data_IF_049980479655
#
_entry.id   IF_049980479655
#
_cell.length_a   1.000
_cell.length_b   1.000
_cell.length_c   1.000
_cell.angle_alpha   90.00
_cell.angle_beta   90.00
_cell.angle_gamma   90.00
#
_symmetry.space_group_name_H-M   'P 1'
#
loop_
_entity.id
_entity.type
_entity.pdbx_description
1 polymer ?
#
# COMPACT_ATOMS: atom_id res chain seq x y z
N UNK A 1 4.67 8.91 -0.43
CA UNK A 1 4.86 7.68 -1.17
C UNK A 1 4.16 6.51 -0.50
N UNK A 2 2.60 5.79 -1.40
CA UNK A 2 2.60 4.41 -1.06
C UNK A 2 2.87 3.55 -1.87
N UNK A 3 3.63 2.58 -1.19
CA UNK A 3 4.43 1.40 -2.89
C UNK A 3 3.30 0.25 -2.67
N UNK A 4 3.01 -0.69 -3.46
CA UNK A 4 2.15 -2.31 -2.78
C UNK A 4 4.03 -3.03 -3.71
N UNK A 5 4.37 -3.88 -2.48
CA UNK A 5 5.82 -4.43 -2.64
C UNK A 5 5.35 -6.21 -2.40
N UNK A 6 5.72 -7.02 -3.03
CA UNK A 6 6.00 -8.44 -3.28
C UNK A 6 7.80 -8.75 -2.60
N UNK A 7 8.17 -10.02 -1.82
CA UNK A 7 9.47 -9.91 -1.98
C UNK A 7 9.77 -11.57 -1.34
N UNK A 8 10.31 -12.49 -2.28
CA UNK A 8 10.30 -13.68 -1.91
C UNK A 8 11.15 -13.99 -1.01
N UNK A 9 11.60 -13.17 -0.13
CA UNK A 9 12.95 -13.55 0.97
C UNK A 9 12.19 -11.95 2.06
N UNK A 10 11.91 -13.21 3.38
CA UNK A 10 12.19 -12.37 4.76
C UNK A 10 12.78 -11.13 4.52
N UNK A 11 12.26 -10.23 4.71
CA UNK A 11 13.13 -8.70 5.02
C UNK A 11 14.07 -8.33 3.71
N UNK A 12 13.11 -8.82 2.39
CA UNK A 12 13.68 -7.98 1.72
C UNK A 12 13.23 -6.65 1.30
N UNK A 13 12.29 -6.37 1.68
CA UNK A 13 11.29 -5.02 2.01
C UNK A 13 11.96 -3.98 2.48
N UNK A 14 12.63 -4.33 3.64
CA UNK A 14 12.42 -3.53 4.72
C UNK A 14 14.51 -3.44 4.45
N UNK A 15 15.11 -4.12 3.61
CA UNK A 15 16.32 -4.24 2.71
C UNK A 15 16.29 -3.02 1.79
N UNK A 16 14.95 -3.41 0.93
CA UNK A 16 14.75 -2.40 -0.46
C UNK A 16 14.80 -1.07 0.45
N UNK A 17 13.63 -0.89 1.02
CA UNK A 17 13.48 0.93 1.98
C UNK A 17 14.29 0.94 2.29
N UNK A 18 15.26 0.63 2.74
CA UNK A 18 16.73 1.25 3.38
C UNK A 18 17.84 1.28 2.59
N UNK A 19 17.99 0.73 1.45
CA UNK A 19 18.87 0.80 0.64
C UNK A 19 18.14 2.53 -0.43
N UNK A 20 16.69 2.23 -1.02
CA UNK A 20 16.41 3.13 -1.39
C UNK A 20 16.22 4.42 -0.99
N UNK A 21 15.57 4.05 0.16
CA UNK A 21 15.60 5.44 1.55
C UNK A 21 17.73 6.11 1.61
N UNK A 22 18.47 5.62 1.61
CA UNK A 22 19.72 5.63 1.84
C UNK A 22 20.42 6.65 1.04
N UNK A 23 19.72 5.58 -0.45
CA UNK A 23 20.45 6.58 -1.64
C UNK A 23 19.92 7.69 -1.80
N UNK A 24 18.79 7.49 -2.07
CA UNK A 24 18.31 8.58 -2.28
C UNK A 24 18.34 10.22 -1.38
N UNK A 25 18.41 9.94 -0.06
CA UNK A 25 18.88 11.30 0.53
C UNK A 25 20.28 11.52 0.62
N UNK A 26 21.54 10.43 0.40
CA UNK A 26 22.91 11.37 -0.49
C UNK A 26 22.91 11.72 -1.60
N UNK A 27 21.98 11.19 -2.69
CA UNK A 27 21.58 12.16 -3.83
C UNK A 27 21.31 13.25 -3.66
N UNK A 28 19.91 13.55 -2.53
CA UNK A 28 19.44 14.56 -2.16
C UNK A 28 20.53 16.28 -1.87
N UNK A 29 21.31 15.19 -0.10
CA UNK A 29 22.28 16.04 0.07
C UNK A 29 23.34 16.90 -0.74
N UNK A 30 23.87 15.73 -1.40
CA UNK A 30 24.97 16.37 -2.70
C UNK A 30 24.35 17.30 -3.32
N UNK A 31 23.15 17.42 -3.97
CA UNK A 31 22.01 18.35 -5.11
C UNK A 31 22.16 19.22 -4.40
N UNK A 32 21.52 19.31 -3.29
CA UNK A 32 21.33 20.73 -2.48
C UNK A 32 21.88 20.76 -1.49
N UNK A 33 23.50 20.27 -1.37
CA UNK A 33 24.37 21.43 0.08
C UNK A 33 23.91 21.67 1.38
N UNK A 34 23.05 20.27 1.52
CA UNK A 34 22.35 20.76 2.59
C UNK A 34 22.11 18.99 3.77
N UNK A 35 22.57 18.93 4.87
CA UNK A 35 22.50 17.74 5.67
C UNK A 35 21.39 17.88 6.72
N UNK A 36 21.13 16.44 6.82
CA UNK A 36 19.90 16.39 7.86
C UNK A 36 18.76 15.04 7.08
N UNK A 37 18.15 14.37 8.18
CA UNK A 37 16.97 14.00 7.75
C UNK A 37 16.00 14.60 7.19
N UNK A 38 16.12 14.09 6.26
CA UNK A 38 14.68 13.83 5.00
C UNK A 38 13.48 13.14 5.13
N UNK A 39 13.42 12.18 5.91
CA UNK A 39 12.53 11.02 6.34
C UNK A 39 12.18 11.21 7.79
N UNK A 40 10.61 11.69 7.57
CA UNK A 40 10.00 11.60 9.30
C UNK A 40 9.68 9.81 9.77
N UNK A 41 10.73 9.72 10.35
CA UNK A 41 10.76 8.47 10.85
C UNK A 41 11.15 6.95 10.33
N UNK A 42 10.17 5.87 10.51
CA UNK A 42 10.17 4.57 10.05
C UNK A 42 9.63 4.68 9.05
N UNK A 43 9.39 4.39 7.91
CA UNK A 43 8.21 3.37 7.33
C UNK A 43 7.28 2.59 7.96
N UNK A 44 5.96 2.59 7.48
CA UNK A 44 4.78 1.87 7.98
C UNK A 44 4.76 0.45 6.83
N UNK A 45 4.34 -0.74 7.93
CA UNK A 45 3.98 -1.71 6.56
C UNK A 45 2.62 -2.36 7.09
N UNK A 46 2.05 -2.94 6.31
CA UNK A 46 0.59 -3.70 6.69
C UNK A 46 0.20 -4.93 5.71
N UNK A 47 0.47 -6.47 5.63
CA UNK A 47 0.04 -7.00 5.06
C UNK A 47 -1.21 -7.06 4.46
N UNK A 48 -1.26 -7.95 3.49
CA UNK A 48 -2.53 -7.21 2.26
C UNK A 48 -2.95 -8.94 1.87
N UNK A 49 -4.46 -9.68 2.01
CA UNK A 49 -4.45 -10.53 1.14
C UNK A 49 -4.69 -10.28 0.12
N UNK A 50 -4.29 -11.11 -0.51
CA UNK A 50 -4.23 -11.00 -2.19
C UNK A 50 -5.81 -11.14 -2.72
N UNK A 51 -6.63 -12.08 -2.62
CA UNK A 51 -7.66 -12.28 -3.63
C UNK A 51 -8.48 -11.80 -3.71
N UNK A 52 -8.90 -10.40 -1.88
CA UNK A 52 -9.89 -9.44 -1.83
C UNK A 52 -9.32 -7.92 -1.42
N UNK A 53 -8.17 -7.79 -1.29
CA UNK A 53 -8.23 -7.01 -1.11
C UNK A 53 -6.50 -5.78 -2.10
N UNK A 54 -6.26 -6.87 -2.80
CA UNK A 54 -4.93 -6.06 -3.33
C UNK A 54 -5.84 -5.03 -4.68
N UNK A 55 -6.46 -5.42 -5.17
CA UNK A 55 -7.07 -4.35 -6.14
C UNK A 55 -7.86 -3.13 -5.46
N UNK A 56 -8.26 -3.42 -4.15
CA UNK A 56 -8.90 -2.22 -3.25
C UNK A 56 -7.66 -1.52 -2.80
N UNK A 57 -6.17 -2.01 -2.58
CA UNK A 57 -5.13 -1.09 -1.85
C UNK A 57 -4.63 -0.53 -2.92
N UNK A 58 -4.46 -0.71 -4.61
CA UNK A 58 -4.10 -0.72 -5.68
C UNK A 58 -5.04 0.80 -5.90
N UNK A 59 -5.88 0.42 -5.83
CA UNK A 59 -7.34 2.10 -6.10
C UNK A 59 -6.87 3.23 -5.31
N UNK A 60 -6.95 2.58 -3.30
CA UNK A 60 -6.44 3.41 -2.78
C UNK A 60 -4.84 4.11 -2.90
N UNK A 61 -4.13 3.59 -3.15
CA UNK A 61 -3.07 4.03 -3.71
C UNK A 61 -2.81 5.08 -4.96
N UNK A 62 -3.54 4.94 -5.91
CA UNK A 62 -3.56 5.56 -7.39
C UNK A 62 -4.61 6.93 -7.08
N UNK A 63 -5.41 6.58 -5.93
CA UNK A 63 -6.50 7.92 -5.95
C UNK A 63 -5.70 8.54 -4.66
N UNK A 64 -4.35 8.12 -4.17
CA UNK A 64 -3.67 9.51 -3.03
C UNK A 64 -3.56 10.81 -3.62
N UNK A 65 -2.91 11.04 -4.68
CA UNK A 65 -2.90 12.28 -5.35
C UNK A 65 -3.95 13.42 -5.13
N UNK A 66 -5.49 12.17 -5.53
CA UNK A 66 -6.65 12.84 -5.86
C UNK A 66 -6.97 13.50 -4.33
N UNK A 67 -6.86 12.46 -3.24
CA UNK A 67 -7.32 12.75 -2.41
C UNK A 67 -6.53 13.72 -1.51
N UNK A 68 -5.15 13.94 -1.63
CA UNK A 68 -4.51 14.82 -1.16
C UNK A 68 -4.40 16.37 -1.72
N UNK A 69 -5.49 16.49 -3.00
CA UNK A 69 -5.58 17.73 -3.59
C UNK A 69 -4.65 18.14 -4.30
N UNK A 70 -3.53 17.40 -5.07
CA UNK A 70 -2.56 17.13 -5.76
C UNK A 70 -2.73 17.58 -7.27
N UNK A 71 -4.09 16.89 -7.37
CA UNK A 71 -4.77 16.36 -9.04
C UNK A 71 -6.47 16.69 -8.96
N UNK A 72 -6.71 16.51 -10.34
CA UNK A 72 -7.89 16.09 -10.27
C UNK A 72 -8.59 14.87 -10.50
N UNK A 73 -7.50 14.29 -11.72
CA UNK A 73 -7.19 12.90 -11.99
C UNK A 73 -6.61 12.14 -11.20
N UNK A 74 -6.99 11.07 -11.18
CA UNK A 74 -5.31 9.83 -10.84
C UNK A 74 -4.35 10.23 -11.91
N UNK A 75 -4.56 10.47 -13.07
CA UNK A 75 -3.76 10.13 -14.68
C UNK A 75 -3.38 11.54 -14.48
N UNK A 76 -3.29 11.99 -14.42
CA UNK A 76 -2.56 13.47 -13.85
C UNK A 76 -1.16 13.49 -13.12
N UNK A 77 -1.33 12.68 -12.39
CA UNK A 77 -0.54 12.24 -11.52
C UNK A 77 0.82 11.80 -12.36
N UNK A 78 2.02 12.31 -12.63
CA UNK A 78 3.34 11.52 -13.41
C UNK A 78 3.53 10.40 -12.45
N UNK A 79 3.86 10.29 -11.25
CA UNK A 79 4.34 8.84 -10.57
C UNK A 79 3.50 8.22 -9.82
N UNK A 80 3.23 7.53 -10.58
CA UNK A 80 2.04 6.78 -10.46
C UNK A 80 1.93 5.53 -11.16
N UNK A 81 1.84 3.89 -10.43
CA UNK A 81 1.37 3.06 -11.22
C UNK A 81 0.58 2.95 -12.27
N UNK A 82 -0.57 3.60 -12.10
CA UNK A 82 -1.80 4.18 -12.79
C UNK A 82 -1.55 4.08 -14.28
N UNK A 83 -0.67 4.88 -14.80
CA UNK A 83 -0.38 4.94 -16.25
C UNK A 83 -0.13 3.33 -16.91
N UNK A 84 0.55 2.13 -15.92
CA UNK A 84 0.77 0.91 -16.34
C UNK A 84 -0.57 -0.07 -16.65
N UNK A 85 -1.56 0.17 -15.45
CA UNK A 85 -2.43 -0.27 -15.29
C UNK A 85 -3.96 0.15 -16.17
N UNK A 86 -3.56 1.51 -16.65
CA UNK A 86 -4.56 2.17 -17.76
C UNK A 86 -4.18 1.82 -18.84
N UNK A 87 -2.81 1.09 -19.23
CA UNK A 87 -2.04 0.73 -20.88
C UNK A 87 -1.03 2.14 -21.72
N UNK A 88 -1.14 3.27 -20.22
CA UNK A 88 -0.54 4.76 -21.05
C UNK A 88 0.67 4.20 -20.79
N UNK A 89 1.59 3.52 -20.48
CA UNK A 89 2.91 3.38 -20.23
C UNK A 89 3.77 2.19 -19.73
N UNK A 90 4.75 2.18 -20.16
CA UNK A 90 5.29 0.55 -19.63
C UNK A 90 6.74 1.53 -18.52
N UNK A 91 6.53 0.87 -17.39
CA UNK A 91 7.19 0.61 -16.21
C UNK A 91 8.49 -0.23 -15.71
N UNK A 92 9.78 -0.53 -16.24
CA UNK A 92 10.53 -1.87 -15.71
C UNK A 92 10.72 -1.94 -14.21
N UNK A 93 9.86 -1.16 -13.25
CA UNK A 93 9.70 -0.98 -11.80
C UNK A 93 8.75 -1.94 -11.12
N UNK A 94 7.59 -1.58 -12.31
CA UNK A 94 6.32 -2.24 -12.49
C UNK A 94 6.08 -3.72 -12.86
N UNK A 95 6.03 -4.47 -11.98
CA UNK A 95 5.64 -6.26 -12.10
C UNK A 95 3.78 -6.29 -11.91
N UNK A 96 3.01 -6.23 -13.05
CA UNK A 96 1.58 -6.30 -12.98
C UNK A 96 1.43 -7.73 -11.94
N UNK A 97 0.95 -7.46 -10.91
CA UNK A 97 0.05 -8.67 -9.99
C UNK A 97 -1.31 -9.42 -10.60
N UNK A 98 -1.01 -10.31 -10.47
CA UNK A 98 -1.87 -11.66 -10.52
C UNK A 98 -3.09 -11.43 -10.70
N UNK A 99 -3.62 -10.77 -9.41
CA UNK A 99 -5.47 -9.98 -9.48
C UNK A 99 -5.16 -8.74 -10.54
N UNK A 100 -4.31 -8.29 -10.81
CA UNK A 100 -4.57 -7.49 -12.22
C UNK A 100 -5.03 -8.33 -13.25
N UNK A 101 -4.15 -9.27 -13.86
CA UNK A 101 -3.88 -10.22 -15.05
C UNK A 101 -5.40 -11.09 -15.00
N UNK A 102 -6.43 -11.18 -13.71
CA UNK A 102 -7.34 -11.77 -14.02
C UNK A 102 -8.64 -10.86 -14.41
N UNK A 103 -8.11 -9.67 -14.60
CA UNK A 103 -9.06 -8.61 -14.57
C UNK A 103 -9.74 -9.35 -16.36
N UNK A 104 -9.09 -9.64 -17.43
CA UNK A 104 -8.94 -10.06 -18.10
C UNK A 104 -8.22 -10.90 -19.23
N UNK A 105 -8.81 -10.91 -20.04
CA UNK A 105 -7.93 -12.18 -20.85
C UNK A 105 -6.91 -11.37 -21.84
N UNK A 106 -7.20 -10.43 -22.15
CA UNK A 106 -6.42 -9.54 -22.96
C UNK A 106 -6.00 -7.91 -22.19
N UNK A 107 -5.11 -7.43 -22.67
CA UNK A 107 -4.74 -6.12 -22.41
C UNK A 107 -5.67 -5.04 -22.58
N UNK A 108 -6.08 -5.47 -23.33
CA UNK A 108 -7.91 -4.37 -23.83
C UNK A 108 -8.78 -4.27 -23.09
N UNK A 109 -8.84 -5.51 -22.63
CA UNK A 109 -9.89 -6.11 -21.78
C UNK A 109 -9.59 -5.38 -20.12
N UNK A 110 -8.24 -5.80 -19.83
CA UNK A 110 -8.00 -5.52 -18.51
C UNK A 110 -7.96 -3.84 -18.27
N UNK A 111 -7.59 -3.01 -18.99
CA UNK A 111 -7.38 -1.66 -18.87
C UNK A 111 -8.61 -1.22 -19.16
N UNK A 112 -9.74 -1.97 -19.48
CA UNK A 112 -10.89 -1.30 -19.64
C UNK A 112 -11.66 -1.68 -18.22
N UNK A 113 -11.47 -2.88 -17.73
CA UNK A 113 -12.37 -3.66 -16.89
C UNK A 113 -11.11 -2.46 -15.64
N UNK A 114 -10.13 -2.32 -15.61
CA UNK A 114 -9.02 -1.71 -14.43
C UNK A 114 -9.69 0.10 -14.07
N UNK A 115 -10.04 0.32 -15.73
CA UNK A 115 -10.43 2.10 -15.64
C UNK A 115 -11.84 2.23 -14.83
N UNK A 116 -13.02 0.81 -15.78
CA UNK A 116 -14.61 1.65 -14.80
C UNK A 116 -14.05 1.65 -13.73
N UNK A 117 -13.36 0.30 -13.18
CA UNK A 117 -13.05 -0.14 -11.22
C UNK A 117 -12.47 1.34 -10.92
N UNK A 118 -11.64 1.64 -11.35
CA UNK A 118 -11.13 3.08 -11.03
C UNK A 118 -11.92 4.51 -10.97
N UNK A 119 -12.80 4.67 -11.50
CA UNK A 119 -13.49 5.48 -11.59
C UNK A 119 -14.82 5.26 -10.69
N UNK A 120 -14.90 4.14 -11.07
CA UNK A 120 -16.12 3.95 -9.74
C UNK A 120 -15.42 4.46 -7.87
N UNK A 121 -14.24 5.11 -7.67
CA UNK A 121 -13.90 5.55 -6.64
C UNK A 121 -13.46 4.39 -5.51
N UNK A 122 -13.25 4.93 -4.39
CA UNK A 122 -12.56 4.42 -3.76
C UNK A 122 -13.92 4.38 -2.03
N UNK A 123 -15.20 3.06 -1.88
CA UNK A 123 -15.86 3.36 -0.49
C UNK A 123 -15.31 3.90 0.39
N UNK A 124 -15.88 4.55 1.36
CA UNK A 124 -15.19 5.11 2.82
C UNK A 124 -14.72 3.91 3.85
N UNK A 125 -15.71 2.95 3.84
CA UNK A 125 -15.38 1.71 4.61
C UNK A 125 -13.72 1.44 4.50
N UNK A 126 -13.55 1.48 2.78
CA UNK A 126 -12.18 0.31 2.29
C UNK A 126 -11.29 1.41 2.96
N UNK A 127 -11.48 2.91 2.56
CA UNK A 127 -10.23 3.51 2.91
C UNK A 127 -10.23 3.62 4.25
N UNK A 128 -10.71 3.94 5.30
CA UNK A 128 -10.61 3.85 6.60
C UNK A 128 -10.36 2.74 7.01
N UNK A 129 -10.65 1.42 6.47
CA UNK A 129 -10.42 -0.01 6.76
C UNK A 129 -8.28 0.04 6.70
N UNK A 130 -8.24 0.69 5.15
CA UNK A 130 -6.96 0.63 4.92
C UNK A 130 -6.16 1.51 5.67
N UNK A 131 -6.38 2.55 6.27
CA UNK A 131 -5.97 3.63 6.89
C UNK A 131 -5.51 2.64 8.10
N UNK A 132 -6.33 2.55 8.56
CA UNK A 132 -6.76 1.83 10.41
C UNK A 132 -5.31 0.72 10.39
N UNK A 133 -5.51 -0.85 9.38
CA UNK A 133 -4.59 -1.62 9.14
C UNK A 133 -3.09 -0.72 9.01
N UNK A 134 -3.00 0.02 8.27
CA UNK A 134 -1.56 0.63 7.93
C UNK A 134 -1.01 1.36 9.00
N UNK A 135 -2.15 2.25 9.55
CA UNK A 135 -1.40 3.00 11.00
C UNK A 135 -0.72 2.04 12.20
N UNK A 136 -2.00 1.28 12.73
CA UNK A 136 -1.76 0.28 13.46
C UNK A 136 -0.53 -1.07 13.08
N UNK A 137 -0.09 -0.95 11.72
CA UNK A 137 0.74 -2.11 10.86
C UNK A 137 0.17 -3.61 11.63
N UNK A 138 -0.93 -3.54 11.21
CA UNK A 138 -1.68 -5.07 10.86
C UNK A 138 -2.37 -5.07 9.71
N UNK A 139 -2.72 -6.84 9.86
CA UNK A 139 -2.94 -7.35 8.88
C UNK A 139 -3.94 -6.83 8.19
N UNK A 140 -4.16 -6.78 6.70
CA UNK A 140 -5.85 -6.48 6.06
C UNK A 140 -5.92 -7.36 5.74
N UNK A 141 -6.98 -7.80 5.58
CA UNK A 141 -7.38 -9.40 5.50
C UNK A 141 -8.52 -10.09 6.17
N UNK A 142 -9.18 -10.95 6.04
CA UNK A 142 -10.49 -11.38 6.63
C UNK A 142 -9.88 -11.89 8.16
N UNK A 143 -10.19 -12.96 8.94
CA UNK A 143 -9.90 -12.95 10.15
C UNK A 143 -9.02 -14.54 10.29
N UNK A 144 -9.56 -15.11 9.23
CA UNK A 144 -8.71 -16.09 8.88
C UNK A 144 -6.99 -15.96 8.31
N UNK A 145 -7.01 -14.79 7.63
CA UNK A 145 -5.77 -14.64 6.85
C UNK A 145 -5.25 -13.54 8.29
N UNK A 146 -5.21 -13.09 9.03
CA UNK A 146 -4.87 -12.40 10.49
C UNK A 146 -4.71 -13.67 11.01
N UNK A 147 -5.46 -14.44 11.47
CA UNK A 147 -4.94 -15.40 12.71
C UNK A 147 -3.34 -16.25 11.93
N UNK A 148 -3.19 -16.72 10.72
CA UNK A 148 -2.98 -17.44 10.00
C UNK A 148 -1.21 -16.04 9.90
N UNK A 149 -0.78 -14.93 9.75
CA UNK A 149 -0.30 -13.94 9.95
C UNK A 149 0.48 -13.70 11.76
N UNK A 150 -0.56 -13.67 11.88
CA UNK A 150 -0.02 -13.50 13.86
C UNK A 150 0.41 -15.15 14.07
N UNK A 151 -0.08 -16.25 13.66
CA UNK A 151 0.76 -17.50 13.74
C UNK A 151 2.25 -17.36 13.22
N UNK A 152 2.49 -17.17 12.28
CA UNK A 152 3.56 -16.59 11.00
C UNK A 152 4.36 -15.88 12.15
N UNK A 153 3.92 -14.61 12.83
CA UNK A 153 4.61 -13.42 13.03
C UNK A 153 4.82 -13.52 14.54
N UNK A 154 4.31 -14.29 15.67
CA UNK A 154 4.32 -14.53 16.98
C UNK A 154 3.88 -12.99 17.49
N UNK A 155 2.82 -11.72 16.52
CA UNK A 155 2.24 -10.45 17.01
C UNK A 155 1.14 -10.69 16.54
N UNK A 156 0.42 -9.39 17.45
CA UNK A 156 -0.96 -9.47 17.17
C UNK A 156 -1.21 -8.85 15.96
N UNK A 157 -2.55 -8.94 15.52
CA UNK A 157 -2.54 -8.61 13.58
C UNK A 157 -3.84 -8.16 13.20
N UNK A 158 -4.30 -8.27 14.60
CA UNK A 158 -5.57 -6.99 14.39
C UNK A 158 -5.69 -5.99 14.94
N UNK A 159 -6.26 -5.03 14.17
CA UNK A 159 -6.80 -3.75 14.75
C UNK A 159 -7.48 -3.66 16.21
N UNK A 160 -6.86 -3.03 17.28
CA UNK A 160 -7.38 -2.30 18.80
C UNK A 160 -8.28 -1.65 18.27
N UNK A 161 -9.13 -1.41 18.90
CA UNK A 161 -10.05 -0.05 19.32
C UNK A 161 -9.07 1.27 19.41
N UNK A 162 -9.27 2.51 19.68
CA UNK A 162 -8.77 4.14 20.22
C UNK A 162 -8.88 4.19 21.74
N UNK A 163 -8.42 3.80 22.06
CA UNK A 163 -8.66 4.08 23.89
C UNK A 163 -7.54 3.39 25.11
N UNK A 164 -7.50 3.76 26.00
CA UNK A 164 -7.10 2.75 27.27
C UNK A 164 -7.73 1.29 27.19
N UNK A 165 -6.93 0.23 27.56
CA UNK A 165 -7.61 -0.96 27.70
C UNK A 165 -8.37 -0.32 29.04
N UNK A 166 -9.48 -1.01 29.36
CA UNK A 166 -10.67 -0.63 29.98
C UNK A 166 -10.26 -2.02 31.12
N UNK A 167 -10.05 -1.39 32.16
CA UNK A 167 -9.06 -2.42 33.11
C UNK A 167 -10.84 -3.56 33.44
N UNK A 168 -9.78 -4.60 33.28
CA UNK A 168 -10.99 -5.50 33.81
C UNK A 168 -10.33 -5.92 35.18
N UNK A 169 -11.55 -5.58 35.81
CA UNK A 169 -12.14 -5.57 37.10
C UNK A 169 -12.04 -7.28 37.80
N UNK A 170 -10.79 -8.15 37.94
CA UNK A 170 -11.06 -9.39 39.06
C UNK A 170 -12.03 -9.16 39.97
N UNK A 171 -13.09 -9.47 39.55
CA UNK A 171 -13.97 -9.89 40.80
C UNK A 171 -13.52 -11.36 41.38
N UNK A 172 -12.86 -10.99 43.03
CA UNK A 172 -12.65 -12.22 42.84
C UNK A 172 -13.65 -13.19 44.03
#
# INVERSE_FOLDING_TARGET
MHPLVSADKAGGVSSAMRLSGQSYVQAFEVRHRRSGTLWQGRFKSCLVQTERYVLTVLRYIELNPVRARMVALPTEYRWSSVHTHLGRGKSQLITSHEVYLYLGCDAAERVSVYAKWLHAGLAREDEQSIRLHLMQERALGDSRFQAMVERALGRPTTCRPRGRPVGVTQVG
#
